data_IF_253261006789
#
_entry.id   IF_253261006789
#
_cell.length_a   1.000
_cell.length_b   1.000
_cell.length_c   1.000
_cell.angle_alpha   90.00
_cell.angle_beta   90.00
_cell.angle_gamma   90.00
#
_symmetry.space_group_name_H-M   'P 1'
#
loop_
_entity.id
_entity.type
_entity.pdbx_description
1 polymer ?
#
# COMPACT_ATOMS: atom_id res chain seq x y z
N UNK A 1 9.65 -6.50 21.72
CA UNK A 1 9.71 -8.17 21.73
C UNK A 1 7.74 -8.67 22.06
N UNK A 2 7.40 -8.51 23.16
CA UNK A 2 5.95 -8.98 23.43
C UNK A 2 4.90 -8.50 22.72
N UNK A 3 5.09 -7.29 21.76
CA UNK A 3 3.57 -7.47 21.01
C UNK A 3 3.97 -7.77 19.65
N UNK A 4 4.72 -8.60 19.31
CA UNK A 4 5.02 -8.98 17.83
C UNK A 4 4.10 -10.70 18.51
N UNK A 5 4.78 -11.31 19.75
CA UNK A 5 4.42 -12.67 20.30
C UNK A 5 2.93 -12.60 20.42
N UNK A 6 2.35 -11.98 21.21
CA UNK A 6 1.15 -11.44 21.53
C UNK A 6 0.29 -11.17 20.24
N UNK A 7 0.85 -10.77 19.36
CA UNK A 7 -0.71 -10.99 17.81
C UNK A 7 -0.41 -12.18 17.31
N UNK A 8 0.87 -13.32 17.24
CA UNK A 8 1.07 -14.10 16.57
C UNK A 8 -0.14 -15.12 17.02
N UNK A 9 0.48 -15.06 18.71
CA UNK A 9 -0.34 -16.23 19.55
C UNK A 9 -2.07 -15.59 19.03
N UNK A 10 -2.68 -15.06 18.47
CA UNK A 10 -3.59 -14.46 18.05
C UNK A 10 -4.23 -14.70 16.88
N UNK A 11 -2.66 -16.01 15.89
CA UNK A 11 -2.73 -16.40 14.81
C UNK A 11 -3.04 -15.28 13.59
N UNK A 12 -2.25 -14.24 14.06
CA UNK A 12 -1.81 -13.11 12.60
C UNK A 12 -0.52 -14.06 12.11
N UNK A 13 -0.93 -13.83 10.76
CA UNK A 13 0.15 -14.55 9.80
C UNK A 13 1.39 -13.80 9.15
N UNK A 14 1.71 -12.53 9.69
CA UNK A 14 2.75 -11.40 9.84
C UNK A 14 3.01 -9.78 9.91
N UNK A 15 3.98 -9.32 9.95
CA UNK A 15 3.59 -8.24 10.32
C UNK A 15 4.51 -6.79 8.97
N UNK A 16 3.23 -6.16 8.69
CA UNK A 16 3.98 -4.30 8.04
C UNK A 16 4.79 -3.99 9.06
N UNK A 17 6.09 -3.51 9.28
CA UNK A 17 6.23 -2.58 9.87
C UNK A 17 6.79 -0.95 9.14
N UNK A 18 6.19 -0.32 9.59
CA UNK A 18 5.53 1.16 8.91
C UNK A 18 6.37 2.02 9.42
N UNK A 19 6.97 3.30 8.47
CA UNK A 19 8.11 4.14 9.03
C UNK A 19 9.41 3.18 9.40
N UNK A 20 10.08 2.46 8.43
CA UNK A 20 10.82 1.57 9.49
C UNK A 20 12.60 2.65 9.21
N UNK A 21 12.00 3.20 8.24
CA UNK A 21 13.55 4.18 7.82
C UNK A 21 14.15 5.24 9.39
N UNK A 22 12.87 5.50 10.26
CA UNK A 22 12.53 6.13 10.88
C UNK A 22 12.98 6.08 12.42
N UNK A 23 13.41 4.45 12.68
CA UNK A 23 13.26 3.63 13.97
C UNK A 23 14.29 4.42 14.93
N UNK A 24 15.86 4.87 14.37
CA UNK A 24 17.13 5.92 15.49
C UNK A 24 17.23 6.91 14.77
N UNK A 25 17.97 7.61 15.18
CA UNK A 25 18.20 9.27 15.10
C UNK A 25 19.93 8.93 15.53
N UNK A 26 20.88 9.64 15.19
CA UNK A 26 22.29 9.61 15.41
C UNK A 26 22.13 10.25 16.54
N UNK A 27 23.03 9.21 17.15
CA UNK A 27 23.42 9.35 18.82
C UNK A 27 24.15 10.66 19.24
N UNK A 28 24.84 11.19 18.34
CA UNK A 28 25.19 12.33 18.55
C UNK A 28 24.11 13.42 18.78
N UNK A 29 23.22 13.78 18.56
CA UNK A 29 22.39 14.58 18.55
C UNK A 29 22.87 16.01 18.15
N UNK A 30 23.52 15.60 16.75
CA UNK A 30 23.69 17.05 16.74
C UNK A 30 22.60 17.71 15.78
N UNK A 31 22.43 19.53 15.81
CA UNK A 31 21.67 20.07 14.86
C UNK A 31 22.02 19.81 13.38
N UNK A 32 20.65 20.27 12.68
CA UNK A 32 20.75 19.78 10.66
C UNK A 32 21.57 21.22 11.02
N UNK A 33 22.92 20.83 9.15
CA UNK A 33 23.69 22.02 9.13
C UNK A 33 22.28 23.15 8.39
N UNK A 34 22.47 24.20 8.85
CA UNK A 34 21.59 25.27 7.94
C UNK A 34 22.09 25.83 6.73
N UNK A 35 20.67 25.40 5.63
CA UNK A 35 19.70 26.25 5.74
C UNK A 35 18.89 24.98 6.25
N UNK A 36 18.53 24.13 6.64
CA UNK A 36 17.93 22.86 6.69
C UNK A 36 17.36 22.90 8.24
N UNK A 37 16.13 22.74 8.35
CA UNK A 37 15.70 22.64 9.71
C UNK A 37 15.67 21.01 10.62
N UNK A 38 15.98 20.44 9.42
CA UNK A 38 16.07 18.90 9.24
C UNK A 38 17.11 18.38 8.52
N UNK A 39 18.23 17.63 9.25
CA UNK A 39 18.87 16.77 8.27
C UNK A 39 18.57 14.84 8.49
N UNK A 40 17.81 14.39 6.77
CA UNK A 40 17.77 13.26 6.73
C UNK A 40 18.43 12.29 7.23
N UNK A 41 20.07 12.42 7.45
CA UNK A 41 21.28 11.76 7.89
C UNK A 41 21.33 11.25 8.78
N UNK A 42 20.55 12.29 9.85
CA UNK A 42 20.83 12.12 11.58
C UNK A 42 19.03 11.80 12.01
N UNK A 43 18.58 11.68 10.95
CA UNK A 43 16.70 10.93 11.81
C UNK A 43 16.17 9.55 11.02
N UNK A 44 17.59 9.21 9.90
CA UNK A 44 16.61 7.98 9.11
C UNK A 44 17.92 6.99 8.84
N UNK A 45 17.47 5.68 8.26
CA UNK A 45 18.72 5.09 8.11
C UNK A 45 19.83 4.70 8.83
N UNK A 46 19.91 5.11 10.21
CA UNK A 46 20.94 4.56 11.19
C UNK A 46 21.44 3.38 10.97
N UNK A 47 22.20 2.57 10.81
CA UNK A 47 22.99 1.09 11.17
C UNK A 47 21.67 0.05 12.08
N UNK A 48 21.58 1.03 12.90
CA UNK A 48 20.85 0.31 14.04
C UNK A 48 19.60 -0.04 13.89
N UNK A 49 18.96 0.67 13.10
CA UNK A 49 17.60 0.35 12.20
C UNK A 49 17.30 -0.83 11.60
N UNK A 50 18.07 -1.36 11.02
CA UNK A 50 18.54 -2.96 10.08
C UNK A 50 18.35 -4.08 11.33
N UNK A 51 19.75 -3.52 12.18
CA UNK A 51 19.93 -4.07 13.20
C UNK A 51 18.43 -4.88 13.93
N UNK A 52 17.44 -3.84 14.29
CA UNK A 52 16.08 -4.05 15.03
C UNK A 52 15.32 -4.82 14.04
N UNK A 53 15.22 -4.47 12.74
CA UNK A 53 14.75 -5.46 11.53
C UNK A 53 15.27 -7.02 11.97
N UNK A 54 16.37 -7.34 11.94
CA UNK A 54 17.26 -8.64 12.21
C UNK A 54 16.39 -9.42 13.27
N UNK A 55 16.28 -8.20 14.18
CA UNK A 55 16.08 -8.98 15.85
C UNK A 55 14.86 -9.41 15.77
N UNK A 56 13.89 -8.45 15.09
CA UNK A 56 12.36 -9.05 14.95
C UNK A 56 12.16 -10.09 14.02
N UNK A 57 12.72 -10.16 12.97
CA UNK A 57 13.13 -11.18 11.77
C UNK A 57 13.40 -12.93 12.58
N UNK A 58 14.79 -12.27 13.49
CA UNK A 58 14.92 -13.60 14.69
C UNK A 58 13.47 -13.88 15.52
N UNK A 59 13.00 -13.08 16.07
CA UNK A 59 11.26 -13.35 16.95
C UNK A 59 10.52 -14.30 16.19
N UNK A 60 10.52 -14.08 14.34
CA UNK A 60 9.41 -14.39 14.15
C UNK A 60 9.75 -15.42 13.52
N UNK A 61 11.22 -16.18 12.93
CA UNK A 61 11.58 -17.40 12.71
C UNK A 61 11.50 -18.10 13.90
N UNK A 62 11.96 -17.66 15.43
CA UNK A 62 12.06 -18.77 16.18
C UNK A 62 10.46 -18.65 16.52
N UNK A 63 9.78 -18.00 16.85
CA UNK A 63 8.14 -18.23 16.74
C UNK A 63 7.48 -19.91 15.72
N UNK A 64 8.22 -19.58 14.49
CA UNK A 64 7.71 -20.14 13.31
C UNK A 64 8.12 -21.59 13.84
N UNK A 65 9.50 -21.93 14.21
CA UNK A 65 10.14 -23.03 14.90
C UNK A 65 9.42 -23.42 16.15
N UNK A 66 9.04 -23.09 17.19
CA UNK A 66 8.56 -23.70 18.08
C UNK A 66 6.83 -23.86 17.88
N UNK A 67 5.93 -23.36 16.70
CA UNK A 67 4.60 -23.56 16.48
C UNK A 67 4.31 -24.39 15.33
N UNK A 68 5.53 -24.67 14.14
CA UNK A 68 4.94 -24.92 13.04
C UNK A 68 4.09 -24.41 12.64
N UNK A 69 3.41 -24.85 11.18
CA UNK A 69 2.53 -24.30 10.24
C UNK A 69 3.17 -23.51 9.13
N UNK A 70 2.12 -22.66 8.71
CA UNK A 70 2.81 -21.69 7.63
C UNK A 70 3.67 -20.70 8.02
N UNK A 71 4.37 -20.17 7.12
CA UNK A 71 5.40 -19.45 7.54
C UNK A 71 4.65 -17.85 7.67
N UNK A 72 4.91 -17.28 8.74
CA UNK A 72 4.97 -16.03 9.62
C UNK A 72 5.75 -15.36 8.67
N UNK A 73 5.41 -13.89 8.16
CA UNK A 73 6.23 -13.05 7.62
C UNK A 73 6.58 -12.04 7.74
N UNK A 74 7.37 -11.10 7.95
CA UNK A 74 7.73 -9.48 8.37
C UNK A 74 8.26 -9.19 7.03
N UNK A 75 7.38 -7.89 6.71
CA UNK A 75 7.64 -6.88 5.81
C UNK A 75 7.88 -5.76 6.29
N UNK A 76 8.59 -4.51 5.83
CA UNK A 76 9.04 -3.42 6.24
C UNK A 76 8.94 -2.39 4.60
N UNK A 77 8.07 -1.09 5.45
CA UNK A 77 7.77 -0.08 4.69
C UNK A 77 9.51 0.52 4.86
N UNK A 78 9.77 0.96 3.37
CA UNK A 78 11.29 2.01 3.24
C UNK A 78 11.35 2.65 2.55
N UNK A 79 10.57 4.71 2.35
CA UNK A 79 10.63 5.14 1.13
C UNK A 79 12.50 5.92 1.41
N UNK A 80 13.23 4.98 0.47
CA UNK A 80 14.78 5.26 0.74
C UNK A 80 15.36 5.39 -0.39
N UNK A 81 16.50 5.31 -0.77
CA UNK A 81 17.07 4.86 -1.81
C UNK A 81 17.74 3.42 -1.87
N UNK A 82 17.73 2.90 -3.38
CA UNK A 82 17.62 1.29 -3.37
C UNK A 82 18.72 0.52 -2.73
N UNK A 83 19.85 1.23 -2.33
CA UNK A 83 21.15 0.56 -1.57
C UNK A 83 20.75 0.52 -0.07
N UNK A 84 20.20 1.62 0.39
CA UNK A 84 19.30 1.34 1.93
C UNK A 84 18.41 0.48 1.96
N UNK A 85 17.42 0.42 0.54
CA UNK A 85 15.96 -0.88 0.76
C UNK A 85 16.64 -1.94 0.75
N UNK A 86 17.77 -2.40 -0.01
CA UNK A 86 18.36 -3.76 0.11
C UNK A 86 18.72 -4.34 1.67
N UNK A 87 19.44 -3.01 2.54
CA UNK A 87 19.88 -3.45 3.55
C UNK A 87 18.81 -4.73 4.35
N UNK A 88 17.44 -4.07 4.22
CA UNK A 88 16.51 -4.45 5.27
C UNK A 88 16.56 -5.92 4.96
N UNK A 89 16.44 -6.42 3.85
CA UNK A 89 16.83 -7.92 3.83
C UNK A 89 17.71 -9.07 4.30
N UNK A 90 18.91 -8.00 4.69
CA UNK A 90 19.83 -8.66 5.62
C UNK A 90 20.83 -8.65 5.04
N UNK A 91 21.77 -9.81 5.49
CA UNK A 91 23.60 -9.45 4.77
C UNK A 91 23.73 -11.24 4.89
N UNK A 92 25.15 -11.65 4.49
CA UNK A 92 25.64 -12.39 4.51
C UNK A 92 25.65 -13.46 5.34
N UNK A 93 25.21 -13.20 6.60
CA UNK A 93 25.25 -14.10 8.33
C UNK A 93 24.16 -13.84 8.87
N UNK A 94 23.36 -12.90 8.32
CA UNK A 94 22.29 -12.50 9.20
C UNK A 94 20.66 -12.16 8.08
N UNK A 95 19.97 -12.83 8.18
CA UNK A 95 19.03 -12.65 7.62
C UNK A 95 17.54 -11.21 8.17
N UNK A 96 16.95 -10.66 7.01
CA UNK A 96 16.33 -9.54 7.61
C UNK A 96 14.81 -9.89 7.09
N UNK A 97 14.23 -8.69 6.82
CA UNK A 97 12.48 -8.78 6.61
C UNK A 97 12.45 -9.79 5.02
N UNK A 98 11.31 -10.53 5.23
CA UNK A 98 11.38 -11.20 4.05
C UNK A 98 10.93 -10.99 2.61
N UNK A 99 10.04 -9.51 2.73
CA UNK A 99 10.47 -8.68 1.72
C UNK A 99 10.48 -7.18 2.23
N UNK A 100 10.90 -6.20 1.59
CA UNK A 100 10.70 -4.74 1.82
C UNK A 100 10.17 -4.41 0.60
N UNK A 101 8.90 -3.09 0.72
CA UNK A 101 8.16 -2.55 -0.45
C UNK A 101 9.35 -1.43 -1.16
N UNK A 102 9.15 -2.22 -2.52
CA UNK A 102 9.65 -1.11 -3.62
C UNK A 102 8.75 -0.26 -4.24
N UNK A 103 9.00 1.10 -3.45
CA UNK A 103 7.78 2.43 -3.77
C UNK A 103 8.47 2.73 -5.30
N UNK A 104 9.65 2.07 -5.87
CA UNK A 104 10.19 3.04 -7.20
C UNK A 104 8.96 3.51 -8.20
N UNK A 105 7.85 2.72 -8.62
CA UNK A 105 6.87 2.37 -9.10
C UNK A 105 5.93 3.69 -8.92
N UNK A 106 5.91 3.62 -7.50
CA UNK A 106 4.76 4.91 -7.12
C UNK A 106 5.68 6.32 -7.33
N UNK A 107 6.76 6.24 -7.36
CA UNK A 107 7.16 7.71 -6.83
C UNK A 107 7.84 8.08 -8.18
N UNK A 108 8.48 7.40 -8.80
CA UNK A 108 9.39 7.69 -10.03
C UNK A 108 9.61 6.76 -11.12
N UNK A 109 8.51 6.49 -11.72
CA UNK A 109 8.26 5.39 -12.85
C UNK A 109 8.56 6.42 -13.95
N UNK A 110 9.67 6.08 -14.27
CA UNK A 110 9.48 6.60 -15.93
C UNK A 110 10.11 5.90 -17.50
N UNK A 111 10.38 6.32 -18.04
CA UNK A 111 9.86 5.58 -19.73
C UNK A 111 11.12 4.69 -19.56
N UNK A 112 12.42 4.76 -18.85
CA UNK A 112 13.74 3.98 -18.57
C UNK A 112 13.30 3.05 -17.23
N UNK A 113 12.10 2.68 -16.71
CA UNK A 113 12.27 2.17 -15.58
C UNK A 113 12.20 0.83 -15.96
N UNK A 114 12.75 -0.27 -14.98
CA UNK A 114 13.25 -1.85 -15.42
C UNK A 114 11.78 -2.56 -14.42
N UNK A 115 11.75 -4.00 -14.62
CA UNK A 115 10.82 -4.95 -14.42
C UNK A 115 11.16 -4.90 -12.62
N UNK A 116 12.21 -4.92 -12.62
CA UNK A 116 12.98 -5.25 -11.12
C UNK A 116 12.65 -4.30 -10.03
N UNK A 117 12.05 -3.37 -10.33
CA UNK A 117 11.86 -2.18 -9.75
C UNK A 117 10.35 -1.66 -8.99
N UNK A 118 10.01 -2.81 -9.13
CA UNK A 118 8.18 -2.86 -9.22
C UNK A 118 7.48 -4.09 -8.25
N UNK A 119 7.01 -3.69 -7.34
CA UNK A 119 6.35 -4.13 -5.98
C UNK A 119 5.02 -3.43 -5.86
N UNK A 120 4.96 -2.10 -6.12
CA UNK A 120 3.79 -1.83 -5.49
C UNK A 120 2.79 0.17 -6.48
N UNK A 121 1.82 -0.96 -6.96
CA UNK A 121 0.86 0.60 -7.72
C UNK A 121 0.65 1.77 -7.09
N UNK A 122 0.51 1.93 -5.04
CA UNK A 122 -0.68 2.73 -4.84
C UNK A 122 -0.27 1.98 -3.51
N UNK A 123 -0.98 2.88 -2.23
CA UNK A 123 -1.29 2.91 -1.34
C UNK A 123 -1.64 3.89 -0.67
N UNK A 124 -2.46 4.11 0.90
CA UNK A 124 -2.93 5.35 1.74
C UNK A 124 -2.08 6.10 1.75
N UNK A 125 -1.00 6.55 1.27
CA UNK A 125 -0.15 7.97 1.03
C UNK A 125 -0.04 8.25 -0.10
N UNK A 126 -0.11 7.59 -1.63
CA UNK A 126 0.23 8.29 -2.48
C UNK A 126 -1.20 8.57 -2.97
N UNK A 127 -1.68 9.57 -4.39
CA UNK A 127 -2.50 9.24 -4.80
C UNK A 127 -2.68 8.44 -5.69
N UNK A 128 -4.24 7.72 -6.06
CA UNK A 128 -4.70 6.88 -6.44
C UNK A 128 -4.04 6.23 -7.76
N UNK A 129 -3.41 5.08 -8.38
CA UNK A 129 -2.38 5.02 -9.55
C UNK A 129 -3.64 5.21 -11.12
N UNK A 130 -5.16 5.01 -10.65
CA UNK A 130 -6.13 5.72 -12.12
C UNK A 130 -6.18 6.94 -11.99
N UNK A 131 -5.95 7.67 -11.17
CA UNK A 131 -5.27 9.32 -10.77
C UNK A 131 -4.19 9.52 -11.82
N UNK A 132 -2.91 8.85 -11.26
CA UNK A 132 -1.74 9.56 -11.43
C UNK A 132 -1.04 8.80 -13.42
N UNK A 133 -1.80 8.35 -13.40
CA UNK A 133 -1.39 7.33 -14.76
C UNK A 133 -2.59 7.36 -16.06
N UNK A 134 -3.49 7.46 -15.47
CA UNK A 134 -4.87 7.85 -16.68
C UNK A 134 -5.94 6.27 -16.20
N UNK A 135 -7.14 6.29 -16.08
CA UNK A 135 -8.16 5.46 -16.20
C UNK A 135 -8.40 4.12 -16.98
N UNK A 136 -7.99 5.08 -18.17
CA UNK A 136 -7.29 4.24 -19.29
C UNK A 136 -6.19 3.02 -19.11
N UNK A 137 -5.20 3.25 -18.41
CA UNK A 137 -4.14 2.30 -18.67
C UNK A 137 -3.86 1.75 -16.45
N UNK A 138 -5.43 1.78 -16.37
CA UNK A 138 -5.03 0.69 -14.76
C UNK A 138 -5.18 -0.49 -15.38
N UNK A 139 -5.85 -1.90 -16.40
CA UNK A 139 -5.74 -2.53 -16.79
C UNK A 139 -4.18 -3.11 -17.46
N UNK A 140 -3.61 -2.43 -17.73
CA UNK A 140 -1.77 -2.31 -18.08
C UNK A 140 -1.21 -2.41 -16.78
N UNK A 141 -1.57 -1.67 -16.00
CA UNK A 141 -1.03 -2.27 -14.27
C UNK A 141 -0.80 -2.99 -14.26
N UNK A 142 -1.74 -3.32 -13.46
CA UNK A 142 -2.72 -4.29 -12.98
C UNK A 142 -1.99 -5.60 -13.27
N UNK A 143 -2.00 -5.89 -15.23
CA UNK A 143 -1.46 -6.76 -15.62
C UNK A 143 0.43 -6.96 -15.35
N UNK A 144 0.89 -5.67 -15.64
CA UNK A 144 2.63 -6.02 -15.24
C UNK A 144 2.46 -6.48 -13.72
N UNK A 145 1.53 -5.67 -12.73
CA UNK A 145 2.20 -6.10 -11.50
C UNK A 145 1.93 -7.80 -11.18
N UNK A 146 0.60 -8.21 -11.65
CA UNK A 146 0.42 -9.70 -11.72
C UNK A 146 1.43 -10.76 -12.40
N UNK A 147 2.27 -10.29 -13.44
CA UNK A 147 2.94 -10.61 -14.50
C UNK A 147 4.08 -10.98 -13.49
N UNK A 148 4.19 -9.60 -13.34
CA UNK A 148 5.94 -9.50 -12.66
C UNK A 148 6.43 -10.81 -11.68
N UNK A 149 7.74 -10.98 -11.55
CA UNK A 149 8.10 -12.34 -10.76
C UNK A 149 7.83 -11.65 -9.53
N UNK A 150 7.68 -12.41 -8.49
CA UNK A 150 7.68 -11.78 -6.54
C UNK A 150 6.02 -12.05 -6.71
N UNK A 151 5.88 -10.83 -5.65
CA UNK A 151 4.76 -10.62 -4.80
C UNK A 151 3.91 -9.15 -5.22
N UNK A 152 3.20 -9.53 -5.84
CA UNK A 152 1.79 -8.53 -6.32
C UNK A 152 0.86 -7.62 -5.10
N UNK A 153 1.59 -6.40 -4.81
CA UNK A 153 0.33 -5.16 -3.68
C UNK A 153 -0.48 -4.83 -4.50
N UNK A 154 -1.66 -5.18 -4.44
CA UNK A 154 -2.64 -4.23 -4.37
C UNK A 154 -3.38 -3.36 -3.59
N UNK A 155 -3.38 -2.04 -3.72
CA UNK A 155 -4.04 -1.03 -2.56
C UNK A 155 -5.64 -1.16 -2.96
N UNK A 156 -6.42 -0.86 -1.95
CA UNK A 156 -8.08 -1.07 -1.76
C UNK A 156 -8.28 -0.08 -3.11
N UNK A 157 -9.02 -0.48 -4.38
CA UNK A 157 -9.73 0.03 -4.84
C UNK A 157 -8.99 -0.09 -6.37
N UNK A 158 -7.38 -0.65 -6.49
CA UNK A 158 -6.86 -0.46 -7.72
C UNK A 158 -7.72 -1.81 -8.81
N UNK A 159 -7.57 -2.61 -8.22
CA UNK A 159 -8.70 -3.52 -8.51
C UNK A 159 -10.02 -2.94 -9.52
N UNK A 160 -10.59 -2.36 -9.32
CA UNK A 160 -11.50 -1.63 -10.33
C UNK A 160 -11.16 -0.47 -10.46
N UNK A 161 -9.87 -0.12 -10.78
CA UNK A 161 -9.55 1.48 -11.09
C UNK A 161 -10.42 2.66 -10.80
N UNK A 162 -10.42 2.50 -9.03
CA UNK A 162 -10.75 3.63 -8.60
C UNK A 162 -9.88 4.46 -8.40
N UNK A 163 -10.30 6.02 -8.89
CA UNK A 163 -9.55 7.47 -8.85
C UNK A 163 -9.64 8.10 -7.45
N UNK A 164 -8.78 9.31 -7.18
CA UNK A 164 -8.88 9.93 -6.03
C UNK A 164 -10.25 10.37 -5.91
N UNK A 165 -10.48 10.74 -4.89
CA UNK A 165 -11.71 10.77 -4.59
C UNK A 165 -11.84 12.66 -4.35
N UNK A 166 -13.17 13.27 -4.14
CA UNK A 166 -12.77 14.49 -3.94
C UNK A 166 -13.44 15.02 -2.42
N UNK A 167 -12.59 16.06 -1.79
CA UNK A 167 -12.26 15.87 -0.91
C UNK A 167 -11.81 17.59 -0.37
N UNK A 168 -12.75 18.31 0.48
CA UNK A 168 -12.94 19.78 0.67
C UNK A 168 -11.68 19.68 2.07
N UNK A 169 -11.30 21.00 1.92
CA UNK A 169 -10.19 21.52 3.46
C UNK A 169 -11.58 21.08 4.72
N UNK A 170 -12.77 21.27 4.95
CA UNK A 170 -13.46 21.17 5.66
C UNK A 170 -13.75 19.60 6.32
N UNK A 171 -14.05 18.87 4.88
CA UNK A 171 -14.39 17.58 5.11
C UNK A 171 -13.12 16.87 5.40
N UNK A 172 -11.36 17.03 4.92
CA UNK A 172 -10.45 16.30 5.82
C UNK A 172 -10.00 15.73 6.97
N UNK A 173 -9.12 14.94 7.18
CA UNK A 173 -9.24 14.25 8.28
C UNK A 173 -7.70 14.49 8.77
N UNK A 174 -7.09 14.06 7.40
CA UNK A 174 -5.63 13.76 7.14
C UNK A 174 -4.42 14.60 8.21
N UNK A 175 -4.03 14.41 9.34
CA UNK A 175 -3.49 15.30 10.26
C UNK A 175 -2.25 15.76 9.70
N UNK A 176 -1.74 14.99 8.76
CA UNK A 176 -0.58 16.03 7.82
C UNK A 176 -1.20 17.32 7.76
N UNK A 177 -2.31 17.21 6.57
CA UNK A 177 -2.83 18.38 5.95
C UNK A 177 -3.40 19.72 7.02
N UNK A 178 -4.30 19.16 7.98
CA UNK A 178 -4.74 19.87 9.12
C UNK A 178 -3.68 20.70 9.87
N UNK A 179 -2.53 19.96 10.19
CA UNK A 179 -1.06 20.60 10.75
C UNK A 179 -0.66 21.75 9.50
N UNK A 180 -0.90 21.58 8.71
CA UNK A 180 -0.72 22.76 7.58
C UNK A 180 -1.25 23.85 7.15
N UNK A 181 -0.75 24.88 6.26
CA UNK A 181 -1.97 25.91 6.01
C UNK A 181 -2.83 25.44 4.83
N UNK A 182 -4.42 25.77 5.33
CA UNK A 182 -5.31 25.41 4.28
C UNK A 182 -4.56 25.07 2.68
N UNK A 183 -4.18 26.71 2.37
CA UNK A 183 -3.83 26.77 1.21
C UNK A 183 -2.89 25.68 0.52
N UNK A 184 -2.15 24.55 1.70
CA UNK A 184 -1.65 23.53 1.44
C UNK A 184 -2.27 22.20 0.52
N UNK A 185 -3.58 22.25 1.75
CA UNK A 185 -4.20 21.05 1.27
C UNK A 185 -4.28 20.06 0.24
N UNK A 186 -4.55 20.97 -0.65
CA UNK A 186 -4.50 20.23 -2.26
C UNK A 186 -3.16 19.33 -1.87
N UNK A 187 -1.56 19.85 -1.97
CA UNK A 187 -0.73 19.11 -2.16
C UNK A 187 0.05 18.35 -0.44
N UNK A 188 -0.46 18.45 0.04
CA UNK A 188 -0.07 18.16 1.59
C UNK A 188 -1.19 16.66 1.95
N UNK A 189 -2.80 17.00 1.49
CA UNK A 189 -3.64 15.64 1.96
C UNK A 189 -3.76 14.35 1.38
N UNK A 190 -3.59 13.34 2.45
CA UNK A 190 -3.96 12.01 1.63
C UNK A 190 -5.01 11.60 1.57
N UNK A 191 -6.10 12.26 1.90
CA UNK A 191 -7.47 11.91 2.16
C UNK A 191 -8.48 11.78 0.40
N UNK A 192 -7.60 12.19 -0.18
CA UNK A 192 -8.47 11.67 -1.63
C UNK A 192 -8.26 9.98 -1.91
N UNK A 193 -6.79 9.96 -1.41
CA UNK A 193 -6.71 8.59 -2.06
C UNK A 193 -7.26 7.26 -0.89
N UNK A 194 -8.16 7.87 0.33
CA UNK A 194 -8.82 7.06 1.54
C UNK A 194 -10.03 7.32 1.34
N UNK A 195 -10.72 7.75 0.07
CA UNK A 195 -11.85 7.56 0.57
C UNK A 195 -12.69 6.61 0.38
N UNK A 196 -14.06 6.32 0.97
CA UNK A 196 -14.64 5.00 1.37
C UNK A 196 -14.60 3.83 -0.34
N UNK A 197 -14.73 2.48 -0.11
CA UNK A 197 -14.35 2.16 -1.16
C UNK A 197 -15.66 1.67 -1.75
N UNK A 198 -15.62 1.63 -3.27
CA UNK A 198 -16.71 1.56 -4.12
C UNK A 198 -17.46 0.13 -4.55
N UNK A 199 -18.80 -0.51 -3.42
CA UNK A 199 -18.90 -1.92 -3.66
C UNK A 199 -20.19 -1.83 -4.22
N UNK A 200 -20.84 -0.96 -4.60
CA UNK A 200 -22.24 -0.82 -5.36
C UNK A 200 -22.78 0.45 -5.67
N UNK A 201 -23.86 0.85 -6.19
CA UNK A 201 -24.53 1.98 -6.62
C UNK A 201 -25.27 2.30 -5.50
N UNK A 202 -25.45 1.77 -4.70
CA UNK A 202 -26.33 2.51 -3.21
C UNK A 202 -25.64 3.48 -2.54
N UNK A 203 -26.59 4.00 -1.37
CA UNK A 203 -25.86 5.14 -0.83
C UNK A 203 -24.61 4.56 -0.19
N UNK A 204 -23.60 5.71 0.03
CA UNK A 204 -22.04 5.57 -0.27
C UNK A 204 -21.53 4.88 -0.70
N UNK A 205 -22.15 4.36 -1.64
CA UNK A 205 -21.40 3.07 -2.49
C UNK A 205 -21.36 1.96 -2.08
N UNK A 206 -22.53 1.91 -1.03
CA UNK A 206 -22.86 0.03 -0.22
C UNK A 206 -21.41 0.73 0.58
N UNK A 207 -20.73 1.70 0.87
CA UNK A 207 -19.87 1.16 2.25
C UNK A 207 -20.58 1.39 3.04
N UNK A 208 -21.32 2.21 3.38
CA UNK A 208 -22.56 2.68 4.78
C UNK A 208 -23.90 2.78 4.45
N UNK A 209 -24.75 2.69 5.18
CA UNK A 209 -26.09 2.64 4.70
C UNK A 209 -26.02 4.27 5.97
N UNK A 210 -25.60 4.86 6.53
CA UNK A 210 -25.48 5.92 7.44
C UNK A 210 -25.27 7.17 6.13
N UNK A 211 -26.04 8.36 6.83
CA UNK A 211 -26.82 9.78 5.91
C UNK A 211 -24.93 10.57 5.86
N UNK A 212 -23.95 10.06 6.52
CA UNK A 212 -22.40 10.95 6.08
C UNK A 212 -21.46 9.51 6.59
N UNK A 213 -20.66 9.46 5.92
CA UNK A 213 -19.56 8.41 6.08
C UNK A 213 -17.83 9.62 6.70
N UNK A 214 -17.12 8.93 6.99
CA UNK A 214 -15.67 9.46 7.74
C UNK A 214 -14.84 10.63 6.65
N UNK A 215 -15.13 10.17 5.59
CA UNK A 215 -14.75 11.10 4.29
C UNK A 215 -15.46 11.34 3.03
N UNK A 216 -16.11 12.15 2.68
CA UNK A 216 -16.82 11.66 1.10
C UNK A 216 -16.59 10.89 0.83
N UNK A 217 -17.72 10.19 -0.42
CA UNK A 217 -17.57 9.59 -1.23
C UNK A 217 -17.66 10.61 -3.00
N UNK A 218 -16.59 10.37 -3.80
CA UNK A 218 -17.02 11.08 -4.79
C UNK A 218 -17.77 10.46 -6.17
N UNK A 219 -18.48 11.58 -6.49
CA UNK A 219 -19.36 10.67 -7.60
C UNK A 219 -18.66 10.06 -8.91
N UNK A 220 -18.28 9.12 -8.48
CA UNK A 220 -18.23 8.23 -9.58
C UNK A 220 -18.30 8.07 -11.48
N UNK A 221 -17.60 8.59 -12.50
CA UNK A 221 -17.85 8.43 -13.60
C UNK A 221 -17.46 6.49 -13.72
N UNK A 222 -16.90 5.78 -13.53
CA UNK A 222 -16.69 4.12 -13.56
C UNK A 222 -18.28 3.83 -12.64
N UNK A 223 -18.87 3.54 -13.49
CA UNK A 223 -19.92 2.30 -13.23
C UNK A 223 -19.43 1.74 -11.91
N UNK A 224 -20.46 1.79 -10.97
CA UNK A 224 -20.31 0.75 -9.75
C UNK A 224 -20.44 -0.72 -9.93
N UNK A 225 -19.49 -1.76 -10.04
CA UNK A 225 -19.28 -2.75 -10.61
C UNK A 225 -19.31 -3.94 -9.98
N UNK A 226 -19.08 -3.95 -8.73
CA UNK A 226 -19.06 -5.19 -8.35
C UNK A 226 -20.21 -6.20 -8.15
N UNK A 227 -21.14 -5.68 -7.54
CA UNK A 227 -22.10 -6.36 -7.88
C UNK A 227 -22.92 -7.08 -9.22
N UNK A 228 -22.96 -5.90 -9.86
CA UNK A 228 -23.15 -5.85 -11.21
C UNK A 228 -22.46 -7.60 -12.26
N UNK A 229 -21.13 -7.33 -11.99
CA UNK A 229 -20.57 -8.31 -12.80
C UNK A 229 -20.58 -9.40 -12.14
N UNK A 230 -20.51 -9.68 -10.86
CA UNK A 230 -20.93 -11.04 -10.07
C UNK A 230 -22.34 -11.54 -10.55
N UNK A 231 -22.91 -10.74 -10.83
CA UNK A 231 -24.64 -11.06 -11.43
C UNK A 231 -24.50 -11.26 -13.08
N UNK A 232 -23.98 -11.03 -13.50
CA UNK A 232 -23.59 -11.10 -15.45
C UNK A 232 -23.10 -11.91 -15.17
N UNK A 233 -21.70 -12.61 -14.83
CA UNK A 233 -21.37 -13.93 -15.16
C UNK A 233 -21.97 -15.21 -14.76
N UNK A 234 -22.73 -14.94 -14.58
CA UNK A 234 -23.47 -16.39 -14.63
C UNK A 234 -23.57 -17.04 -12.81
N UNK A 235 -23.98 -16.36 -12.27
CA UNK A 235 -24.17 -16.93 -10.76
C UNK A 235 -24.53 -18.65 -10.71
N UNK A 236 -23.27 -18.92 -10.52
CA UNK A 236 -23.50 -20.25 -9.59
C UNK A 236 -22.42 -19.70 -8.57
N UNK A 237 -22.85 -20.14 -7.31
CA UNK A 237 -22.18 -19.72 -5.63
C UNK A 237 -20.97 -21.10 -6.02
N UNK A 238 -19.43 -20.09 -6.47
CA UNK A 238 -18.38 -20.77 -6.35
C UNK A 238 -18.51 -21.73 -4.73
N UNK A 239 -18.67 -22.22 -4.22
CA UNK A 239 -17.80 -23.20 -3.40
C UNK A 239 -16.69 -22.83 -3.35
N UNK A 240 -15.92 -21.67 -2.95
CA UNK A 240 -14.67 -22.01 -2.34
C UNK A 240 -13.06 -22.16 -3.29
N UNK A 241 -13.98 -21.88 -5.09
CA UNK A 241 -12.98 -21.69 -6.04
C UNK A 241 -13.10 -20.35 -6.43
N UNK A 242 -12.10 -19.71 -6.83
CA UNK A 242 -12.28 -18.36 -7.45
C UNK A 242 -12.00 -18.73 -8.58
N UNK A 243 -13.16 -18.14 -10.03
CA UNK A 243 -13.23 -18.13 -11.10
C UNK A 243 -11.44 -17.84 -12.02
N UNK A 244 -11.20 -18.09 -13.16
CA UNK A 244 -10.66 -18.47 -14.26
C UNK A 244 -10.37 -16.97 -14.84
N UNK A 245 -8.88 -16.90 -14.97
CA UNK A 245 -9.04 -15.67 -15.98
C UNK A 245 -9.42 -15.09 -17.37
N UNK A 246 -10.18 -16.07 -17.99
CA UNK A 246 -10.50 -16.08 -19.19
C UNK A 246 -12.21 -15.53 -19.04
N UNK A 247 -13.02 -15.33 -17.93
CA UNK A 247 -14.13 -15.20 -18.04
C UNK A 247 -14.18 -13.00 -17.73
N UNK A 248 -13.47 -13.05 -16.72
CA UNK A 248 -13.21 -11.15 -16.85
C UNK A 248 -12.84 -10.29 -18.34
N UNK A 249 -11.96 -11.61 -19.30
CA UNK A 249 -11.66 -11.36 -20.26
C UNK A 249 -12.82 -10.47 -21.12
N UNK A 250 -14.52 -11.32 -20.96
CA UNK A 250 -15.29 -11.00 -22.04
C UNK A 250 -16.39 -9.55 -21.51
N UNK A 251 -15.98 -9.63 -20.32
CA UNK A 251 -16.75 -8.31 -19.95
C UNK A 251 -16.31 -7.41 -20.31
N UNK A 252 -14.83 -7.05 -20.13
CA UNK A 252 -14.39 -5.61 -20.93
C UNK A 252 -15.06 -5.18 -22.49
N UNK A 253 -14.72 -6.61 -23.00
CA UNK A 253 -15.05 -6.19 -24.60
C UNK A 253 -16.05 -5.68 -24.84
N UNK A 254 -17.68 -6.04 -24.08
CA UNK A 254 -19.08 -5.69 -24.12
C UNK A 254 -19.28 -4.59 -24.04
N UNK A 255 -19.14 -3.50 -23.40
CA UNK A 255 -18.83 -2.44 -22.45
C UNK A 255 -18.40 -0.94 -23.44
N UNK A 256 -17.49 -1.29 -24.78
CA UNK A 256 -17.11 -0.45 -25.28
C UNK A 256 -18.23 -0.04 -26.66
N UNK A 257 -19.04 0.75 -26.12
CA UNK A 257 -19.49 1.77 -27.00
C UNK A 257 -20.22 3.08 -25.97
#
# INVERSE_FOLDING_TARGET
>A
MFVLVFWLDKGVDGFRIDAAPYLFEHADFQDAPPPDNVSRSYVQNQPETYDMIYQWRQVIDDYNKQNGGDTRVLMTEAYTPINSTMLYYGNETVDGAHFTFNFYLIINTTNNSTANQVVSLGNHDRHRVATRQGVENVDGYNMLITLLPGIANTYNGEEIGMEDGEVTWEEGQDSIACQSARENFQSTSRDFQRTPFHWDSTVNAGFSTANKTWLPKKKSVVKDVIKEGFSNAGGKQLNGKLPGITEMQGFLRKHRN
#
